data_IF_975835944709
#
_entry.id   IF_975835944709
#
_cell.length_a   1.000
_cell.length_b   1.000
_cell.length_c   1.000
_cell.angle_alpha   90.00
_cell.angle_beta   90.00
_cell.angle_gamma   90.00
#
_symmetry.space_group_name_H-M   'P 1'
#
loop_
_entity.id
_entity.type
_entity.pdbx_description
1 polymer ?
#
# COMPACT_ATOMS: atom_id res chain seq x y z
N UNK A 1 -15.93 26.55 -20.98
CA UNK A 1 -16.79 25.77 -21.51
C UNK A 1 -17.65 25.79 -23.31
N UNK A 2 -16.19 24.87 -23.78
CA UNK A 2 -16.71 25.14 -25.58
C UNK A 2 -15.74 23.79 -25.80
N UNK A 3 -16.63 22.60 -25.91
CA UNK A 3 -16.30 21.36 -26.31
C UNK A 3 -16.51 21.08 -27.75
N UNK A 4 -15.57 21.03 -29.17
CA UNK A 4 -15.93 20.48 -30.42
C UNK A 4 -14.44 20.37 -30.74
N UNK A 5 -14.68 19.67 -31.82
CA UNK A 5 -15.30 18.46 -32.61
C UNK A 5 -14.45 17.10 -32.54
N UNK A 6 -15.00 16.30 -32.92
CA UNK A 6 -15.12 14.86 -33.07
C UNK A 6 -14.10 14.51 -34.62
N UNK A 7 -13.04 13.40 -34.29
CA UNK A 7 -12.42 12.78 -35.69
C UNK A 7 -12.86 11.58 -36.30
N UNK A 8 -13.40 12.24 -37.09
CA UNK A 8 -14.13 11.23 -38.08
C UNK A 8 -13.15 10.52 -38.98
N UNK A 9 -12.95 9.19 -38.41
CA UNK A 9 -11.68 8.20 -39.11
C UNK A 9 -12.30 7.47 -40.46
N UNK A 10 -12.66 7.93 -41.43
CA UNK A 10 -12.60 7.06 -42.78
C UNK A 10 -11.34 6.01 -43.04
N UNK A 11 -12.18 4.91 -42.70
CA UNK A 11 -11.11 3.85 -42.87
C UNK A 11 -11.03 3.07 -44.45
N UNK A 12 -10.91 3.62 -45.43
CA UNK A 12 -10.81 3.35 -46.96
C UNK A 12 -9.98 1.73 -47.20
N UNK A 13 -10.67 1.05 -46.93
CA UNK A 13 -10.55 -0.33 -47.45
C UNK A 13 -10.58 -0.39 -49.18
N UNK A 14 -9.36 -0.18 -49.68
CA UNK A 14 -9.14 0.33 -51.35
C UNK A 14 -8.13 -0.80 -52.05
N UNK A 15 -8.91 -1.59 -52.52
CA UNK A 15 -8.72 -2.34 -53.98
C UNK A 15 -6.86 -3.21 -53.82
N UNK A 16 -6.69 -5.00 -53.99
CA UNK A 16 -5.79 -5.52 -54.60
C UNK A 16 -5.60 -5.32 -55.90
N UNK A 17 -4.57 -4.62 -55.79
CA UNK A 17 -4.13 -4.36 -57.78
C UNK A 17 -3.40 -5.55 -58.04
N UNK A 18 -4.02 -6.89 -58.71
CA UNK A 18 -2.76 -8.27 -58.63
C UNK A 18 -2.25 -7.97 -59.96
N UNK A 19 -1.18 -6.93 -60.00
CA UNK A 19 -0.55 -6.80 -61.78
C UNK A 19 0.89 -7.51 -61.46
N UNK A 20 1.28 -8.31 -61.36
CA UNK A 20 3.29 -8.99 -61.46
C UNK A 20 2.76 -10.23 -62.77
N UNK A 21 2.49 -9.89 -63.83
CA UNK A 21 3.07 -11.02 -64.84
C UNK A 21 4.56 -10.63 -64.36
N UNK A 22 5.48 -11.63 -64.31
CA UNK A 22 7.16 -11.07 -64.35
C UNK A 22 7.72 -12.30 -64.55
N UNK A 23 8.80 -12.58 -65.03
CA UNK A 23 9.10 -14.00 -65.60
C UNK A 23 9.32 -14.70 -63.57
N UNK A 24 8.58 -16.20 -64.33
CA UNK A 24 8.32 -16.68 -62.92
C UNK A 24 9.74 -17.54 -62.28
N UNK A 25 10.84 -17.64 -62.96
CA UNK A 25 11.97 -18.37 -62.01
C UNK A 25 12.79 -17.88 -61.18
N UNK A 26 13.51 -16.37 -61.94
CA UNK A 26 14.29 -15.73 -61.23
C UNK A 26 14.14 -14.99 -60.15
N UNK A 27 12.62 -14.36 -60.51
CA UNK A 27 12.28 -13.72 -59.25
C UNK A 27 11.87 -14.32 -58.13
N UNK A 28 11.44 -15.04 -58.03
CA UNK A 28 11.07 -16.20 -56.39
C UNK A 28 12.10 -15.93 -55.32
N UNK A 29 13.19 -16.82 -55.80
CA UNK A 29 14.43 -16.72 -54.58
C UNK A 29 14.76 -15.56 -54.74
N UNK A 30 14.71 -14.10 -55.08
CA UNK A 30 15.32 -12.99 -54.28
C UNK A 30 14.02 -12.77 -53.00
N UNK A 31 12.90 -13.09 -53.99
CA UNK A 31 11.52 -12.78 -53.05
C UNK A 31 11.71 -13.28 -51.89
N UNK A 32 11.76 -14.48 -51.83
CA UNK A 32 12.41 -15.13 -50.45
C UNK A 32 13.71 -15.51 -49.66
N UNK A 33 14.38 -14.42 -50.07
CA UNK A 33 15.66 -13.74 -49.44
C UNK A 33 15.09 -12.74 -48.88
N UNK A 34 14.27 -12.20 -49.10
CA UNK A 34 13.91 -10.86 -49.43
C UNK A 34 13.00 -10.73 -47.94
N UNK A 35 11.68 -12.12 -47.79
CA UNK A 35 10.98 -12.40 -46.64
C UNK A 35 11.88 -13.05 -45.58
N UNK A 36 12.53 -13.84 -45.65
CA UNK A 36 13.81 -13.61 -44.89
C UNK A 36 14.28 -12.94 -43.83
N UNK A 37 15.01 -12.18 -44.73
CA UNK A 37 15.83 -11.04 -44.14
C UNK A 37 15.06 -10.36 -43.58
N UNK A 38 13.93 -10.07 -43.90
CA UNK A 38 12.75 -9.20 -43.16
C UNK A 38 11.96 -9.73 -41.67
N UNK A 39 11.38 -10.85 -42.23
CA UNK A 39 11.39 -11.89 -40.67
C UNK A 39 12.44 -12.36 -40.11
N UNK A 40 13.98 -11.94 -40.19
CA UNK A 40 15.24 -12.00 -39.28
C UNK A 40 15.13 -10.28 -38.45
N UNK A 41 14.91 -9.67 -39.23
CA UNK A 41 15.16 -8.32 -39.09
C UNK A 41 14.02 -8.01 -37.80
N UNK A 42 12.65 -8.57 -38.12
CA UNK A 42 11.55 -8.63 -37.28
C UNK A 42 11.62 -9.01 -36.02
N UNK A 43 12.16 -10.45 -35.81
CA UNK A 43 12.84 -11.23 -34.91
C UNK A 43 13.29 -10.90 -33.80
N UNK A 44 14.63 -10.31 -34.55
CA UNK A 44 15.88 -9.73 -33.38
C UNK A 44 15.31 -8.09 -33.51
N UNK A 45 14.38 -7.36 -34.00
CA UNK A 45 13.17 -5.99 -32.56
C UNK A 45 12.73 -6.20 -31.99
N UNK A 46 12.02 -7.80 -32.27
CA UNK A 46 10.89 -8.38 -30.99
C UNK A 46 12.35 -8.71 -29.98
N UNK A 47 13.00 -9.83 -30.13
CA UNK A 47 14.51 -9.69 -28.95
C UNK A 47 14.81 -8.27 -28.31
N UNK A 48 15.28 -7.67 -29.14
CA UNK A 48 15.72 -6.02 -28.78
C UNK A 48 15.07 -5.53 -27.68
N UNK A 49 13.47 -5.79 -28.05
CA UNK A 49 12.70 -4.95 -27.21
C UNK A 49 12.35 -6.28 -26.05
N UNK A 50 12.89 -7.19 -25.63
CA UNK A 50 13.02 -8.13 -24.58
C UNK A 50 11.92 -9.16 -24.81
N UNK A 51 11.23 -9.39 -26.62
CA UNK A 51 10.29 -10.47 -25.77
C UNK A 51 10.57 -11.64 -25.91
N UNK A 52 11.98 -12.25 -26.20
CA UNK A 52 12.02 -13.57 -25.67
C UNK A 52 12.03 -13.70 -24.20
N UNK A 53 11.97 -12.89 -23.31
CA UNK A 53 11.87 -12.80 -21.69
C UNK A 53 10.12 -12.68 -21.47
N UNK A 54 9.75 -11.72 -22.31
CA UNK A 54 7.78 -11.41 -22.11
C UNK A 54 7.17 -12.30 -22.29
N UNK A 55 7.57 -13.27 -23.91
CA UNK A 55 6.74 -14.07 -24.74
C UNK A 55 7.89 -15.46 -25.05
N UNK A 56 8.50 -15.69 -24.29
CA UNK A 56 9.42 -17.22 -24.30
C UNK A 56 8.42 -18.17 -25.65
N UNK A 57 6.99 -18.20 -25.80
CA UNK A 57 6.38 -19.20 -26.56
C UNK A 57 6.43 -18.89 -27.72
N UNK A 58 5.71 -17.82 -27.93
CA UNK A 58 5.99 -16.82 -29.36
C UNK A 58 7.13 -16.67 -29.88
N UNK A 59 8.20 -16.32 -29.28
CA UNK A 59 9.75 -16.21 -29.38
C UNK A 59 9.75 -17.15 -29.91
N UNK A 60 9.83 -18.50 -29.67
CA UNK A 60 10.49 -19.53 -29.86
C UNK A 60 9.17 -20.05 -31.00
N UNK A 61 8.05 -20.04 -31.51
CA UNK A 61 7.49 -20.32 -32.18
C UNK A 61 7.69 -19.20 -33.59
N UNK A 62 8.16 -17.72 -33.13
CA UNK A 62 8.85 -17.19 -34.78
C UNK A 62 10.00 -17.72 -34.74
N UNK A 63 10.78 -18.29 -34.10
CA UNK A 63 12.30 -18.70 -34.50
C UNK A 63 11.85 -20.22 -35.28
N UNK A 64 11.48 -21.15 -34.70
CA UNK A 64 11.06 -22.37 -35.59
C UNK A 64 10.49 -22.12 -36.91
N UNK A 65 9.56 -21.09 -37.22
CA UNK A 65 9.19 -20.67 -38.33
C UNK A 65 10.21 -19.76 -39.54
N UNK A 66 11.16 -19.53 -38.74
CA UNK A 66 12.32 -18.73 -39.44
C UNK A 66 13.12 -19.82 -40.03
N UNK A 67 13.40 -21.23 -38.89
CA UNK A 67 14.01 -22.00 -39.02
C UNK A 67 13.83 -22.60 -40.34
N UNK A 68 12.34 -23.39 -40.48
CA UNK A 68 11.39 -23.79 -41.71
C UNK A 68 11.84 -23.26 -42.38
N UNK A 69 11.65 -21.50 -42.71
CA UNK A 69 11.83 -20.93 -43.78
C UNK A 69 13.12 -20.98 -44.30
N UNK A 70 13.95 -20.78 -43.67
CA UNK A 70 15.22 -21.17 -44.11
C UNK A 70 15.71 -22.66 -44.40
N UNK A 71 15.02 -23.14 -44.03
CA UNK A 71 15.30 -24.83 -44.47
C UNK A 71 14.80 -25.41 -45.93
N UNK A 72 13.62 -24.84 -46.16
CA UNK A 72 12.75 -25.05 -47.37
C UNK A 72 13.50 -24.13 -48.74
N UNK A 73 13.88 -22.77 -47.93
CA UNK A 73 14.65 -22.10 -48.88
C UNK A 73 16.02 -22.87 -49.78
N UNK A 74 16.49 -23.97 -48.59
CA UNK A 74 18.02 -24.32 -48.86
C UNK A 74 17.80 -25.67 -49.90
N UNK A 75 16.00 -25.90 -49.68
CA UNK A 75 15.54 -27.58 -50.64
C UNK A 75 15.10 -26.75 -51.63
N UNK A 76 15.17 -25.58 -52.14
CA UNK A 76 14.21 -24.93 -53.07
C UNK A 76 12.70 -24.60 -53.25
N UNK A 77 12.61 -25.10 -52.33
CA UNK A 77 10.79 -24.91 -51.88
C UNK A 77 10.70 -23.28 -51.58
N UNK A 78 11.19 -22.73 -52.65
CA UNK A 78 11.03 -20.74 -52.50
C UNK A 78 9.66 -20.53 -52.16
N UNK A 79 8.22 -21.21 -52.40
CA UNK A 79 7.08 -20.94 -52.33
C UNK A 79 6.59 -20.88 -50.96
N UNK A 80 7.03 -22.38 -50.22
CA UNK A 80 6.91 -22.58 -48.44
C UNK A 80 7.79 -21.43 -47.51
N UNK A 81 8.87 -21.42 -48.16
CA UNK A 81 9.97 -20.62 -47.41
C UNK A 81 9.66 -19.18 -47.33
N UNK A 82 8.78 -18.36 -48.77
CA UNK A 82 8.15 -17.38 -48.62
C UNK A 82 6.68 -17.30 -47.80
N UNK A 83 6.25 -18.61 -47.60
CA UNK A 83 4.86 -18.48 -46.38
C UNK A 83 5.48 -18.82 -45.28
N UNK A 84 6.32 -19.67 -44.67
CA UNK A 84 6.67 -19.39 -43.46
C UNK A 84 7.79 -18.23 -42.81
N UNK A 85 8.37 -17.66 -43.82
CA UNK A 85 8.81 -16.28 -43.29
C UNK A 85 7.91 -15.46 -43.02
N UNK A 86 6.79 -15.40 -43.52
CA UNK A 86 5.46 -14.27 -43.56
C UNK A 86 4.94 -15.06 -41.97
N UNK A 87 4.70 -16.14 -41.85
CA UNK A 87 4.36 -16.56 -40.69
C UNK A 87 4.85 -16.00 -39.62
N UNK A 88 6.47 -16.44 -39.26
CA UNK A 88 7.50 -15.57 -38.80
C UNK A 88 7.81 -14.33 -38.53
N UNK A 89 7.26 -13.28 -39.11
CA UNK A 89 7.03 -11.88 -39.31
C UNK A 89 5.50 -11.96 -38.43
N UNK A 90 4.50 -12.65 -38.59
CA UNK A 90 3.65 -11.85 -38.22
C UNK A 90 3.32 -12.77 -36.48
N UNK A 91 3.89 -13.25 -35.88
CA UNK A 91 4.20 -13.92 -35.08
C UNK A 91 5.44 -13.30 -34.10
N UNK A 92 5.68 -12.84 -34.90
CA UNK A 92 6.92 -11.57 -34.25
C UNK A 92 6.31 -9.91 -33.98
N UNK A 93 5.43 -9.71 -35.14
CA UNK A 93 5.18 -8.93 -34.83
C UNK A 93 3.80 -8.65 -33.59
N UNK A 94 3.09 -10.11 -33.81
CA UNK A 94 1.70 -9.91 -32.67
C UNK A 94 2.45 -10.12 -31.36
N UNK A 95 3.63 -10.54 -31.27
CA UNK A 95 5.06 -10.45 -30.09
C UNK A 95 5.36 -9.00 -29.70
N UNK A 96 5.29 -8.01 -30.24
CA UNK A 96 5.58 -6.90 -30.42
C UNK A 96 4.59 -5.88 -29.84
N UNK A 97 3.41 -6.06 -30.54
CA UNK A 97 1.84 -5.95 -30.21
C UNK A 97 1.87 -6.05 -28.46
N UNK A 98 1.57 -7.31 -28.08
CA UNK A 98 1.42 -7.68 -26.91
C UNK A 98 2.56 -7.39 -25.54
N UNK A 99 3.74 -7.28 -26.28
CA UNK A 99 4.58 -6.39 -25.43
C UNK A 99 4.50 -4.72 -25.00
N UNK A 100 3.64 -4.13 -25.96
CA UNK A 100 3.54 -2.90 -26.12
C UNK A 100 2.25 -2.32 -25.12
N UNK A 101 0.99 -3.42 -25.60
CA UNK A 101 -0.33 -3.64 -24.71
C UNK A 101 0.15 -3.79 -23.20
N UNK A 102 1.19 -4.75 -22.51
CA UNK A 102 1.24 -4.94 -21.80
C UNK A 102 2.44 -3.87 -21.03
N UNK A 103 3.15 -3.27 -21.42
CA UNK A 103 3.84 -1.99 -20.81
C UNK A 103 2.77 -0.74 -21.00
N UNK A 104 2.04 -0.70 -21.64
CA UNK A 104 0.84 0.17 -21.73
C UNK A 104 0.05 0.05 -20.45
N UNK A 105 -0.86 -0.96 -20.46
CA UNK A 105 -1.15 -1.76 -18.67
C UNK A 105 -0.81 -1.60 -17.68
N UNK A 106 1.16 -2.16 -18.06
CA UNK A 106 1.58 -1.85 -16.39
C UNK A 106 1.79 0.01 -15.81
N UNK A 107 2.30 0.84 -17.15
CA UNK A 107 1.86 2.73 -16.87
C UNK A 107 0.89 2.91 -16.40
N UNK A 108 -0.41 2.59 -16.53
CA UNK A 108 -1.47 3.04 -16.64
C UNK A 108 -1.77 2.08 -15.10
N UNK A 109 -1.61 1.03 -14.23
CA UNK A 109 -1.48 0.57 -13.43
C UNK A 109 -0.16 1.11 -12.43
N UNK A 110 0.82 1.64 -12.95
CA UNK A 110 1.53 2.44 -11.82
C UNK A 110 1.30 3.58 -11.44
N UNK A 111 0.47 4.75 -12.86
CA UNK A 111 -0.47 6.38 -12.26
C UNK A 111 -1.44 5.79 -11.43
N UNK A 112 -2.24 4.55 -11.42
CA UNK A 112 -3.15 3.92 -10.30
C UNK A 112 -2.58 4.04 -8.51
N UNK A 113 -1.58 3.55 -8.72
CA UNK A 113 -0.85 3.51 -7.38
C UNK A 113 -0.51 4.77 -6.92
N UNK A 114 0.23 5.55 -7.87
CA UNK A 114 0.11 6.67 -7.47
C UNK A 114 -0.73 7.66 -6.91
N UNK A 115 -1.18 7.74 -7.93
CA UNK A 115 -2.79 8.81 -7.42
C UNK A 115 -3.79 8.24 -6.22
N UNK A 116 -3.55 6.63 -5.77
CA UNK A 116 -4.20 6.27 -4.23
C UNK A 116 -2.96 6.74 -3.80
N UNK A 117 -1.61 6.57 -3.72
CA UNK A 117 -0.58 6.56 -2.65
C UNK A 117 -0.98 8.54 -2.47
N UNK A 118 -1.03 9.10 -3.23
CA UNK A 118 -1.26 10.51 -3.35
C UNK A 118 -2.47 10.65 -2.46
N UNK A 119 -3.61 10.46 -2.73
CA UNK A 119 -5.02 10.39 -1.88
C UNK A 119 -4.58 9.71 -0.50
N UNK A 120 -4.28 8.49 -0.42
CA UNK A 120 -3.68 7.89 1.26
C UNK A 120 -2.97 9.39 1.71
N UNK A 121 -1.88 9.61 1.38
CA UNK A 121 -1.15 10.94 1.89
C UNK A 121 -1.85 12.38 2.56
N UNK A 122 -2.83 12.46 1.60
CA UNK A 122 -3.54 13.79 1.26
C UNK A 122 -4.57 13.45 3.27
N UNK A 123 -5.41 12.38 2.71
CA UNK A 123 -5.87 11.96 4.30
C UNK A 123 -5.79 11.84 5.52
N UNK A 124 -4.26 11.14 5.21
CA UNK A 124 -2.97 11.33 6.72
C UNK A 124 -2.86 12.74 6.74
N UNK A 125 -2.07 13.95 6.12
CA UNK A 125 -2.41 15.05 6.87
C UNK A 125 -3.77 15.77 6.81
N UNK A 126 -5.04 15.83 6.51
CA UNK A 126 -5.62 15.99 7.04
C UNK A 126 -6.67 15.31 8.58
N UNK A 127 -6.13 14.27 8.26
CA UNK A 127 -6.33 13.73 10.29
C UNK A 127 -5.34 13.98 11.09
N UNK A 128 -4.12 14.09 10.36
CA UNK A 128 -2.77 14.96 11.58
C UNK A 128 -3.35 16.46 11.85
N UNK A 129 -3.90 17.16 11.11
CA UNK A 129 -4.33 18.28 11.26
C UNK A 129 -5.78 18.41 12.24
N UNK A 130 -6.76 17.51 12.05
CA UNK A 130 -7.68 17.82 13.20
C UNK A 130 -7.38 17.40 14.19
N UNK A 131 -6.49 16.03 14.02
CA UNK A 131 -6.09 15.16 15.88
C UNK A 131 -5.03 16.90 16.65
N UNK A 132 -4.45 17.46 15.73
CA UNK A 132 -3.70 18.76 16.20
C UNK A 132 -4.61 19.87 16.62
N UNK A 133 -5.86 20.22 15.81
CA UNK A 133 -6.84 21.18 16.96
C UNK A 133 -7.44 20.59 17.69
N UNK A 134 -7.66 19.20 18.24
CA UNK A 134 -8.41 18.53 19.06
C UNK A 134 -7.74 18.71 20.46
N UNK A 135 -6.53 18.54 19.92
CA UNK A 135 -5.55 18.35 20.79
C UNK A 135 -4.75 20.03 21.83
N UNK A 136 -4.68 20.90 20.45
CA UNK A 136 -5.22 22.11 21.17
C UNK A 136 -6.37 23.07 21.85
N UNK A 137 -7.51 22.73 21.29
CA UNK A 137 -8.69 23.18 22.26
C UNK A 137 -8.77 22.23 23.50
N UNK A 138 -8.65 21.03 23.48
CA UNK A 138 -8.18 20.32 25.11
C UNK A 138 -6.76 20.96 25.95
N UNK A 139 -5.69 21.48 25.30
CA UNK A 139 -5.01 22.22 26.30
C UNK A 139 -5.43 24.21 26.27
N UNK A 140 -6.14 24.40 25.60
CA UNK A 140 -7.14 25.62 26.38
C UNK A 140 -8.15 25.27 26.67
N UNK A 141 -8.41 24.66 27.35
CA UNK A 141 -9.80 24.50 28.19
C UNK A 141 -8.62 23.59 29.48
N UNK A 142 -8.19 22.78 29.55
CA UNK A 142 -7.19 22.92 30.44
C UNK A 142 -6.50 24.02 31.22
N UNK A 143 -6.06 24.83 30.36
CA UNK A 143 -5.31 26.41 30.60
C UNK A 143 -6.51 27.14 31.55
N UNK A 144 -7.85 27.17 31.07
CA UNK A 144 -8.93 27.40 31.18
C UNK A 144 -9.45 27.19 33.06
N UNK A 145 -9.57 25.60 32.83
CA UNK A 145 -9.84 25.57 34.16
C UNK A 145 -8.91 25.37 34.89
N UNK A 146 -7.47 25.52 34.72
CA UNK A 146 -6.31 26.11 36.11
C UNK A 146 -6.55 26.99 36.29
N UNK A 147 -6.49 28.27 35.70
CA UNK A 147 -6.73 29.69 35.48
C UNK A 147 -8.00 29.91 36.81
N UNK A 148 -9.12 29.28 36.61
CA UNK A 148 -10.18 29.19 37.05
C UNK A 148 -10.30 28.57 38.88
N UNK A 149 -9.13 27.43 38.90
CA UNK A 149 -8.73 26.35 39.86
C UNK A 149 -7.83 27.54 40.87
N UNK A 150 -7.24 28.49 40.42
CA UNK A 150 -6.07 29.38 41.05
C UNK A 150 -6.83 30.49 41.75
N UNK A 151 -7.63 30.94 40.38
CA UNK A 151 -8.83 32.32 41.54
C UNK A 151 -9.37 31.39 42.63
N UNK A 152 -10.16 30.88 42.70
CA UNK A 152 -11.23 29.79 43.24
C UNK A 152 -10.07 29.09 44.81
N UNK A 153 -9.00 29.34 44.43
CA UNK A 153 -7.48 28.53 45.73
C UNK A 153 -7.63 30.35 46.26
N UNK A 154 -7.27 31.51 45.83
CA UNK A 154 -7.00 32.17 46.21
C UNK A 154 -8.06 33.06 47.19
N UNK A 155 -9.47 32.93 46.87
CA UNK A 155 -10.44 33.21 47.54
C UNK A 155 -10.40 32.26 48.68
N UNK A 156 -10.56 31.05 48.78
CA UNK A 156 -10.49 30.56 49.75
C UNK A 156 -9.30 30.96 51.04
N UNK A 157 -8.13 30.91 50.32
CA UNK A 157 -7.10 31.26 51.72
C UNK A 157 -7.29 32.64 51.83
N UNK A 158 -8.21 33.79 51.26
CA UNK A 158 -8.31 35.32 52.20
C UNK A 158 -9.63 35.03 53.04
N UNK A 159 -9.97 33.59 53.33
CA UNK A 159 -10.79 33.26 54.81
C UNK A 159 -10.49 33.21 55.55
N UNK A 160 -10.98 33.77 56.72
CA UNK A 160 -10.16 33.27 58.53
C UNK A 160 -10.18 32.12 58.72
N UNK A 161 -8.84 31.38 58.98
CA UNK A 161 -9.31 29.93 59.61
C UNK A 161 -10.11 30.07 60.92
N UNK A 162 -11.34 29.21 60.88
CA UNK A 162 -11.85 28.96 61.90
C UNK A 162 -11.36 28.14 62.57
N UNK A 163 -11.27 28.35 64.12
CA UNK A 163 -10.55 27.56 65.11
C UNK A 163 -10.67 26.94 65.45
N UNK A 164 -10.21 25.31 64.85
CA UNK A 164 -10.41 23.80 65.34
C UNK A 164 -9.60 23.54 66.58
N UNK A 165 -10.45 22.87 67.64
CA UNK A 165 -10.03 22.20 68.93
C UNK A 165 -10.10 20.82 68.26
N UNK A 166 -8.53 20.42 68.45
CA UNK A 166 -8.75 19.01 68.38
C UNK A 166 -8.35 18.19 69.11
N UNK A 167 -9.36 17.47 69.91
CA UNK A 167 -9.17 16.78 71.04
C UNK A 167 -8.92 15.21 70.65
N UNK A 168 -7.30 14.85 70.64
CA UNK A 168 -7.04 13.79 70.35
C UNK A 168 -7.03 12.69 71.65
N UNK A 169 -8.03 11.47 71.44
CA UNK A 169 -8.16 10.92 72.51
C UNK A 169 -7.52 9.09 72.07
N UNK A 170 -6.47 8.70 72.57
CA UNK A 170 -5.81 7.53 71.67
C UNK A 170 -6.11 6.82 72.87
N UNK A 171 -6.57 5.65 72.76
CA UNK A 171 -6.68 3.90 73.77
C UNK A 171 -6.30 3.02 72.81
N UNK A 172 -4.81 2.64 73.56
CA UNK A 172 -4.33 1.39 73.61
C UNK A 172 -4.59 0.31 73.83
N UNK A 173 -5.48 -0.54 72.83
CA UNK A 173 -5.58 -2.33 73.59
C UNK A 173 -4.39 -2.99 72.94
N UNK A 174 -3.70 -3.40 74.59
CA UNK A 174 -2.90 -4.60 74.45
C UNK A 174 -4.10 -5.51 74.37
N UNK A 175 -3.57 -6.59 73.13
CA UNK A 175 -3.80 -7.90 72.90
C UNK A 175 -2.61 -9.30 73.19
N UNK A 176 -3.07 -10.17 73.41
CA UNK A 176 -2.02 -11.34 74.29
C UNK A 176 -2.08 -12.36 72.79
N UNK A 177 -0.76 -12.83 72.58
CA UNK A 177 -0.17 -13.60 71.37
C UNK A 177 -0.44 -14.91 71.12
N UNK A 178 -1.40 -15.24 70.52
CA UNK A 178 -1.79 -16.92 70.11
C UNK A 178 -0.35 -17.62 69.19
N UNK A 179 -0.13 -18.67 69.59
CA UNK A 179 0.87 -19.39 69.04
C UNK A 179 0.16 -20.28 67.83
N UNK A 180 0.58 -20.10 66.66
CA UNK A 180 0.31 -20.82 65.44
C UNK A 180 1.64 -21.40 65.15
N UNK A 181 1.31 -23.04 64.46
CA UNK A 181 2.06 -24.03 64.20
C UNK A 181 2.03 -23.97 62.43
N UNK A 182 3.61 -24.18 61.89
CA UNK A 182 4.12 -23.74 60.27
C UNK A 182 3.51 -25.42 60.22
N UNK A 183 2.89 -25.68 58.61
CA UNK A 183 2.78 -26.34 57.73
C UNK A 183 3.58 -25.86 56.34
N UNK A 184 4.81 -26.41 56.29
CA UNK A 184 5.65 -26.19 55.01
C UNK A 184 4.86 -27.34 53.64
N UNK A 185 4.43 -26.54 52.64
CA UNK A 185 4.25 -27.02 51.71
C UNK A 185 4.83 -26.25 50.26
N UNK A 186 5.57 -26.34 49.49
CA UNK A 186 6.24 -26.28 48.28
C UNK A 186 5.81 -24.87 47.17
N UNK A 187 6.99 -24.69 46.95
CA UNK A 187 6.76 -22.62 46.28
C UNK A 187 6.41 -22.90 44.73
N UNK A 188 5.24 -21.85 44.94
CA UNK A 188 5.19 -21.48 43.46
C UNK A 188 4.78 -19.81 43.60
N UNK A 189 5.28 -19.09 43.23
CA UNK A 189 5.83 -17.45 42.97
C UNK A 189 4.58 -17.00 42.37
N UNK A 190 3.67 -16.28 43.35
CA UNK A 190 2.81 -15.60 42.95
C UNK A 190 2.96 -14.22 43.77
N UNK A 191 2.94 -12.59 43.03
CA UNK A 191 3.46 -11.29 43.31
C UNK A 191 2.61 -11.06 44.45
N UNK A 192 2.87 -9.91 45.70
CA UNK A 192 2.10 -9.59 46.95
C UNK A 192 1.50 -8.05 46.28
N UNK A 193 0.37 -9.15 47.18
CA UNK A 193 -0.65 -8.01 46.84
C UNK A 193 -0.76 -7.11 48.22
N UNK A 194 -0.15 -5.79 48.20
CA UNK A 194 -0.35 -5.47 49.68
C UNK A 194 -1.61 -5.28 50.54
N UNK A 195 -1.67 -6.22 51.35
CA UNK A 195 -2.57 -5.78 52.19
C UNK A 195 -2.19 -5.32 53.23
N UNK A 196 -3.06 -4.19 53.73
CA UNK A 196 -3.07 -3.17 54.48
C UNK A 196 -3.48 -3.47 55.83
N UNK A 197 -3.40 -3.78 56.86
CA UNK A 197 -4.02 -4.03 58.33
C UNK A 197 -4.90 -3.20 58.44
N UNK A 198 -5.96 -2.82 58.44
CA UNK A 198 -6.75 -1.89 58.60
C UNK A 198 -6.88 -1.82 60.11
N UNK A 199 -5.96 -1.05 61.09
CA UNK A 199 -6.35 -0.43 62.30
C UNK A 199 -7.77 0.20 62.26
N UNK A 200 -8.89 -0.01 62.77
CA UNK A 200 -10.35 0.62 62.74
C UNK A 200 -10.14 1.79 63.81
N UNK A 201 -9.88 2.77 63.09
CA UNK A 201 -9.82 4.25 63.99
C UNK A 201 -11.44 4.91 63.48
N UNK A 202 -11.42 5.03 64.92
CA UNK A 202 -13.05 5.75 64.92
C UNK A 202 -12.65 6.92 65.48
N UNK A 203 -13.06 7.83 64.19
CA UNK A 203 -12.94 9.51 64.07
C UNK A 203 -14.32 9.77 64.70
N UNK A 204 -14.70 10.38 65.69
CA UNK A 204 -16.12 11.18 66.59
C UNK A 204 -15.64 12.44 66.12
N UNK A 205 -16.36 13.37 65.20
CA UNK A 205 -16.06 15.11 64.91
C UNK A 205 -17.38 15.08 65.88
N UNK A 206 -17.09 15.98 66.98
CA UNK A 206 -18.16 16.88 67.49
C UNK A 206 -17.79 18.23 67.03
N UNK A 207 -19.09 18.81 66.07
CA UNK A 207 -18.80 20.34 65.65
C UNK A 207 -20.18 21.08 67.03
N UNK A 208 -19.21 21.78 67.53
CA UNK A 208 -19.95 23.23 68.43
C UNK A 208 -20.10 24.28 68.02
N UNK A 209 -21.35 24.85 68.02
CA UNK A 209 -21.66 26.23 66.96
C UNK A 209 -21.72 26.79 68.03
N UNK A 210 -20.50 28.12 68.69
CA UNK A 210 -20.90 28.98 69.15
C UNK A 210 -21.90 30.13 68.63
N UNK A 211 -22.69 29.73 69.30
CA UNK A 211 -23.33 31.33 68.23
C UNK A 211 -23.55 32.38 69.98
N UNK A 212 -22.82 33.52 69.06
CA UNK A 212 -22.92 35.09 70.24
C UNK A 212 -23.53 35.67 69.07
#
# INVERSE_FOLDING_TARGET
>A
MKNKTGIATAIALGALSLTMASPAFAGKANDARKAIAAAQAKIETAHTLGAGRALPAESAQADEALKLAQNDFKHGEKDKAIEEATHAEALASTAIGLMQQDKDAALAAARDQQATTAAVAQDQIAQAQQQAADANARAQQAAQSAAEARNAAQLAAATPPAQVETTVTTQQATSAPRKTTHKVVRRKVSRPATSSTSGKVTTTTTVSTGTN
#
